data_IF_669353353675
#
_entry.id   IF_669353353675
#
_cell.length_a   1.000
_cell.length_b   1.000
_cell.length_c   1.000
_cell.angle_alpha   90.00
_cell.angle_beta   90.00
_cell.angle_gamma   90.00
#
_symmetry.space_group_name_H-M   'P 1'
#
loop_
_entity.id
_entity.type
_entity.pdbx_description
1 polymer ?
#
# COMPACT_ATOMS: atom_id res chain seq x y z
N UNK A 1 20.81 -12.56 12.39
CA UNK A 1 19.58 -13.06 11.71
C UNK A 1 19.72 -14.16 10.62
N UNK A 2 18.89 -15.03 10.26
CA UNK A 2 19.01 -15.57 9.14
C UNK A 2 18.39 -15.31 7.52
N UNK A 3 18.87 -15.80 6.66
CA UNK A 3 18.76 -15.28 5.29
C UNK A 3 17.68 -15.02 4.57
N UNK A 4 17.08 -15.81 5.25
CA UNK A 4 15.41 -15.96 4.65
C UNK A 4 14.73 -15.14 5.23
N UNK A 5 15.00 -14.85 6.84
CA UNK A 5 14.32 -13.58 7.52
C UNK A 5 14.67 -12.47 6.91
N UNK A 6 15.81 -12.05 6.64
CA UNK A 6 16.40 -10.91 6.16
C UNK A 6 15.63 -10.86 4.92
N UNK A 7 15.65 -11.79 4.07
CA UNK A 7 14.97 -11.51 2.79
C UNK A 7 13.32 -11.01 2.99
N UNK A 8 12.32 -11.64 3.59
CA UNK A 8 11.29 -11.59 4.26
C UNK A 8 11.04 -10.42 4.60
N UNK A 9 11.94 -9.59 5.55
CA UNK A 9 12.23 -7.90 6.12
C UNK A 9 11.92 -7.07 5.47
N UNK A 10 13.11 -7.51 4.34
CA UNK A 10 13.35 -6.49 3.11
C UNK A 10 12.29 -6.36 1.72
N UNK A 11 11.70 -7.11 1.86
CA UNK A 11 10.52 -7.37 1.05
C UNK A 11 9.02 -6.08 1.65
N UNK A 12 9.11 -6.72 2.58
CA UNK A 12 7.81 -5.79 3.52
C UNK A 12 8.61 -4.37 4.00
N UNK A 13 9.75 -3.96 4.00
CA UNK A 13 10.19 -2.70 4.04
C UNK A 13 10.09 -1.82 2.41
N UNK A 14 10.27 -2.96 1.53
CA UNK A 14 9.78 -2.64 -0.10
C UNK A 14 8.50 -1.98 -0.16
N UNK A 15 7.45 -3.07 0.52
CA UNK A 15 6.24 -2.36 0.79
C UNK A 15 5.66 -1.46 1.35
N UNK A 16 6.26 -1.46 2.30
CA UNK A 16 6.36 -0.21 3.97
C UNK A 16 6.35 0.85 2.79
N UNK A 17 7.83 1.09 1.84
CA UNK A 17 7.97 2.34 1.20
C UNK A 17 6.77 2.94 0.00
N UNK A 18 6.58 1.84 -0.53
CA UNK A 18 5.46 1.86 -1.61
C UNK A 18 4.38 2.12 -1.28
N UNK A 19 3.96 1.92 0.14
CA UNK A 19 2.89 2.44 1.09
C UNK A 19 2.83 3.60 1.08
N UNK A 20 4.09 4.38 2.29
CA UNK A 20 4.52 5.07 2.49
C UNK A 20 4.30 6.75 0.88
N UNK A 21 4.67 5.99 0.22
CA UNK A 21 4.73 7.04 -1.22
C UNK A 21 3.47 7.54 -1.61
N UNK A 22 2.52 5.88 -1.93
CA UNK A 22 1.55 6.55 -2.18
C UNK A 22 0.64 7.74 -1.39
N UNK A 23 0.82 6.74 0.24
CA UNK A 23 0.12 8.37 1.30
C UNK A 23 0.48 9.50 0.97
N UNK A 24 1.92 9.89 0.59
CA UNK A 24 2.82 11.19 0.72
C UNK A 24 2.21 12.13 -0.79
N UNK A 25 2.11 11.22 -1.97
CA UNK A 25 1.46 11.44 -2.67
C UNK A 25 -0.40 11.90 -3.33
N UNK A 26 -0.74 11.18 -2.08
CA UNK A 26 -2.33 11.77 -1.69
C UNK A 26 -2.51 12.97 -1.08
N UNK A 27 -1.66 12.83 -0.01
CA UNK A 27 -2.01 14.15 0.87
C UNK A 27 -1.29 15.65 0.28
N UNK A 28 -0.01 15.32 -0.80
CA UNK A 28 0.21 16.30 -1.52
C UNK A 28 -0.14 16.93 -2.92
N UNK A 29 -1.18 15.72 -3.58
CA UNK A 29 -2.36 16.41 -4.45
C UNK A 29 -2.58 17.40 -4.09
N UNK A 30 -2.60 18.22 -5.42
CA UNK A 30 -3.20 19.88 -5.55
C UNK A 30 -4.31 19.60 -6.42
N UNK A 31 -5.00 18.76 -7.29
CA UNK A 31 -5.38 18.53 -8.25
C UNK A 31 -5.96 16.80 -8.21
N UNK A 32 -6.85 16.33 -8.28
CA UNK A 32 -6.96 14.52 -8.80
C UNK A 32 -5.93 14.21 -9.77
N UNK A 33 -5.65 12.93 -9.69
CA UNK A 33 -4.60 12.51 -10.75
C UNK A 33 -5.21 12.31 -12.16
N UNK A 34 -4.02 12.26 -13.12
CA UNK A 34 -4.55 12.53 -14.60
C UNK A 34 -5.29 10.63 -14.58
N UNK A 35 -5.37 9.76 -14.22
CA UNK A 35 -5.91 8.72 -14.62
C UNK A 35 -7.15 9.16 -14.56
N UNK A 36 -8.05 9.92 -13.26
CA UNK A 36 -9.52 10.28 -12.68
C UNK A 36 -9.78 10.59 -14.03
N UNK A 37 -9.24 11.69 -14.64
CA UNK A 37 -9.41 12.69 -15.85
C UNK A 37 -9.60 11.58 -16.98
N UNK A 38 -9.08 10.76 -16.90
CA UNK A 38 -9.15 9.84 -18.30
C UNK A 38 -10.59 8.91 -18.20
N UNK A 39 -10.84 8.47 -16.54
CA UNK A 39 -11.80 7.57 -16.12
C UNK A 39 -13.04 8.64 -16.32
N UNK A 40 -13.16 9.66 -15.73
CA UNK A 40 -14.38 10.81 -15.68
C UNK A 40 -14.57 11.11 -16.79
N UNK A 41 -13.97 11.51 -17.40
CA UNK A 41 -13.82 12.32 -19.06
C UNK A 41 -13.95 14.10 -18.86
N UNK A 42 -13.95 14.30 -17.50
CA UNK A 42 -14.04 15.53 -17.19
C UNK A 42 -12.50 16.22 -16.66
N UNK A 43 -12.18 17.53 -17.06
CA UNK A 43 -11.05 18.03 -16.55
C UNK A 43 -11.36 18.85 -15.19
N UNK A 44 -9.91 18.40 -14.52
CA UNK A 44 -9.89 19.22 -13.27
C UNK A 44 -10.48 20.74 -13.33
N UNK A 45 -10.10 21.63 -14.59
CA UNK A 45 -10.72 23.28 -14.76
C UNK A 45 -12.74 22.70 -14.91
N UNK A 46 -13.21 21.58 -15.35
CA UNK A 46 -14.58 21.64 -15.54
C UNK A 46 -15.12 21.50 -14.23
N UNK A 47 -14.34 20.94 -13.03
CA UNK A 47 -14.74 20.62 -11.76
C UNK A 47 -15.68 21.79 -11.04
N UNK A 48 -16.79 21.86 -10.44
CA UNK A 48 -17.17 22.91 -9.55
C UNK A 48 -16.38 23.08 -8.08
N UNK A 49 -16.03 24.19 -8.03
CA UNK A 49 -15.18 24.70 -7.09
C UNK A 49 -15.36 23.68 -5.52
N UNK A 50 -16.70 23.53 -4.88
CA UNK A 50 -17.07 22.56 -3.81
C UNK A 50 -16.54 21.17 -4.02
N UNK A 51 -17.11 21.03 -5.67
CA UNK A 51 -16.36 19.31 -5.84
C UNK A 51 -14.74 19.12 -5.61
N UNK A 52 -14.10 19.75 -5.97
CA UNK A 52 -13.03 20.08 -6.00
C UNK A 52 -12.19 20.10 -4.28
N UNK A 53 -12.70 20.66 -3.63
CA UNK A 53 -12.26 20.92 -1.95
C UNK A 53 -12.83 19.20 -1.47
N UNK A 54 -14.11 18.53 -1.68
CA UNK A 54 -14.25 17.36 -1.58
C UNK A 54 -13.53 16.21 -1.48
N UNK A 55 -13.17 16.20 -3.37
CA UNK A 55 -12.17 15.23 -3.81
C UNK A 55 -10.39 15.50 -3.03
N UNK A 56 -9.78 16.57 -2.78
CA UNK A 56 -9.04 16.89 -1.94
C UNK A 56 -9.31 16.56 -0.84
N UNK A 57 -10.32 16.87 -0.05
CA UNK A 57 -10.16 16.50 1.62
C UNK A 57 -9.87 14.93 1.61
N UNK A 58 -10.55 14.07 0.67
CA UNK A 58 -10.72 12.93 0.42
C UNK A 58 -9.55 12.16 -0.01
N UNK A 59 -8.97 12.76 -0.86
CA UNK A 59 -7.25 12.36 -0.68
C UNK A 59 -6.35 12.44 0.33
N UNK A 60 -6.72 13.70 0.94
CA UNK A 60 -5.74 14.19 2.22
C UNK A 60 -6.01 12.93 3.33
N UNK A 61 -7.15 12.89 3.59
CA UNK A 61 -7.69 12.04 5.02
C UNK A 61 -7.19 10.29 4.43
N UNK A 62 -7.46 9.86 2.73
CA UNK A 62 -7.11 8.78 2.48
C UNK A 62 -5.62 8.33 2.46
N UNK A 63 -4.74 9.46 2.23
CA UNK A 63 -3.23 9.68 2.24
C UNK A 63 -2.72 9.62 3.95
N UNK A 64 -3.64 10.23 4.93
CA UNK A 64 -2.99 10.10 6.09
C UNK A 64 -3.31 8.54 6.75
N UNK A 65 -4.39 8.00 6.18
CA UNK A 65 -4.40 6.41 6.53
C UNK A 65 -3.37 5.67 5.99
N UNK A 66 -2.85 5.86 4.86
CA UNK A 66 -2.14 5.19 4.02
C UNK A 66 -0.73 5.69 4.67
N UNK A 67 -0.18 6.59 5.12
CA UNK A 67 0.63 6.68 6.00
C UNK A 67 1.16 6.15 7.31
N UNK A 68 -0.32 6.59 7.74
CA UNK A 68 -0.40 5.85 9.69
C UNK A 68 -0.33 4.23 9.32
N UNK A 69 -0.57 3.53 8.15
CA UNK A 69 -0.15 2.29 7.81
C UNK A 69 1.07 1.98 7.73
N UNK A 70 1.50 2.49 6.71
CA UNK A 70 2.81 2.42 6.53
C UNK A 70 3.64 2.71 7.98
N UNK A 71 3.57 3.67 8.51
CA UNK A 71 4.49 4.05 9.81
C UNK A 71 4.06 2.55 11.21
N UNK A 72 3.05 1.78 10.61
CA UNK A 72 2.48 0.77 11.74
C UNK A 72 3.22 -0.35 11.22
N UNK A 73 2.99 -0.20 10.10
CA UNK A 73 3.94 -1.70 9.01
C UNK A 73 5.67 -1.48 9.64
N UNK A 74 6.08 -0.33 9.19
CA UNK A 74 7.82 -0.23 9.98
C UNK A 74 8.06 -0.61 11.10
N UNK A 75 7.38 -0.06 11.97
CA UNK A 75 7.17 -0.35 13.87
C UNK A 75 7.26 -1.64 14.00
N UNK A 76 5.98 -2.39 13.02
CA UNK A 76 6.19 -4.02 13.13
C UNK A 76 7.19 -4.46 12.87
N UNK A 77 7.81 -4.42 11.52
CA UNK A 77 8.84 -4.83 11.23
C UNK A 77 10.12 -4.54 11.88
N UNK A 78 10.17 -3.58 12.28
CA UNK A 78 11.55 -2.81 12.84
C UNK A 78 11.47 -3.96 14.20
N UNK A 79 10.69 -3.49 15.54
CA UNK A 79 10.59 -3.79 16.33
C UNK A 79 10.34 -5.16 16.70
N UNK A 80 9.23 -5.92 16.59
CA UNK A 80 8.50 -7.53 16.90
C UNK A 80 9.04 -7.90 16.03
N UNK A 81 9.30 -7.68 14.89
CA UNK A 81 9.73 -8.87 13.45
C UNK A 81 11.09 -9.01 13.66
N UNK A 82 11.87 -7.79 13.11
CA UNK A 82 13.06 -7.85 13.54
C UNK A 82 13.69 -8.34 14.59
N UNK A 83 13.44 -7.30 15.85
CA UNK A 83 14.64 -7.29 16.89
C UNK A 83 13.85 -8.25 17.98
N UNK A 84 12.47 -8.43 18.27
CA UNK A 84 12.50 -9.03 19.03
C UNK A 84 11.56 -10.62 18.93
N UNK A 85 11.22 -10.86 17.16
CA UNK A 85 11.20 -12.53 16.71
C UNK A 85 9.67 -12.59 17.27
N UNK A 86 8.99 -11.31 17.28
CA UNK A 86 7.89 -12.39 18.44
C UNK A 86 6.87 -13.20 17.34
N UNK A 87 5.91 -13.81 17.52
CA UNK A 87 5.53 -14.91 16.51
C UNK A 87 4.32 -14.17 15.71
N UNK A 88 3.40 -13.01 16.41
CA UNK A 88 2.35 -12.50 15.97
C UNK A 88 2.68 -11.59 14.82
N UNK A 89 3.92 -10.67 15.17
CA UNK A 89 4.27 -10.33 13.60
C UNK A 89 4.16 -10.59 12.66
N UNK A 90 4.85 -11.82 12.41
CA UNK A 90 4.93 -12.96 11.35
C UNK A 90 3.10 -13.13 10.26
N UNK A 91 2.53 -12.53 11.23
CA UNK A 91 1.27 -12.70 10.64
C UNK A 91 0.38 -11.03 10.79
N UNK A 92 0.92 -10.53 11.30
CA UNK A 92 0.36 -8.89 11.72
C UNK A 92 0.28 -8.36 10.11
N UNK A 93 1.62 -8.27 9.86
CA UNK A 93 2.33 -7.74 9.23
C UNK A 93 1.88 -7.95 7.89
N UNK A 94 1.74 -9.11 7.20
CA UNK A 94 1.18 -9.45 5.86
C UNK A 94 0.21 -9.59 5.85
N UNK A 95 -0.95 -9.56 6.81
CA UNK A 95 -2.59 -9.36 6.95
C UNK A 95 -2.64 -7.87 6.40
N UNK A 96 -1.72 -6.71 7.32
CA UNK A 96 -2.58 -5.43 6.99
C UNK A 96 -1.90 -5.40 5.41
N UNK A 97 -0.77 -5.49 4.97
CA UNK A 97 -0.64 -5.49 3.40
C UNK A 97 -1.08 -6.14 2.61
N UNK A 98 -1.57 -7.51 2.69
CA UNK A 98 -2.54 -8.34 2.08
C UNK A 98 -4.00 -7.69 2.16
N UNK A 99 -4.66 -7.11 3.25
CA UNK A 99 -5.90 -6.39 2.92
C UNK A 99 -6.10 -5.06 2.10
N UNK A 100 -4.66 -4.13 2.70
CA UNK A 100 -4.96 -2.86 2.01
C UNK A 100 -4.52 -3.49 0.55
N UNK A 101 -3.64 -4.04 0.25
CA UNK A 101 -2.85 -4.32 -1.35
C UNK A 101 -4.32 -4.79 -2.37
N UNK A 102 -4.90 -5.85 -1.41
CA UNK A 102 -5.94 -6.58 -2.33
C UNK A 102 -6.99 -6.02 -2.72
N UNK A 103 -7.25 -4.47 -1.60
CA UNK A 103 -8.35 -3.99 -2.16
C UNK A 103 -7.62 -2.91 -3.23
N UNK A 104 -6.88 -2.53 -3.09
CA UNK A 104 -5.88 -0.99 -3.80
C UNK A 104 -6.34 -1.96 -5.33
N UNK A 105 -5.40 -3.15 -5.42
CA UNK A 105 -5.40 -3.52 -6.73
C UNK A 105 -6.91 -4.06 -7.19
N UNK A 106 -7.22 -4.84 -6.84
CA UNK A 106 -8.83 -4.70 -7.58
C UNK A 106 -9.77 -3.42 -7.57
N UNK A 107 -9.79 -2.42 -7.04
CA UNK A 107 -9.91 -1.20 -7.46
C UNK A 107 -9.61 -0.45 -8.05
N UNK A 108 -8.57 -0.56 -8.51
CA UNK A 108 -7.53 0.00 -9.54
C UNK A 108 -7.75 -0.69 -10.66
N UNK A 109 -7.86 -2.31 -10.92
CA UNK A 109 -8.37 -3.26 -12.00
C UNK A 109 -9.49 -2.53 -12.61
N UNK A 110 -10.53 -2.98 -11.81
CA UNK A 110 -11.76 -2.33 -11.67
C UNK A 110 -11.94 -1.30 -12.53
N UNK A 111 -11.51 -0.10 -12.39
CA UNK A 111 -11.32 1.06 -13.01
C UNK A 111 -10.68 1.23 -14.48
N UNK A 112 -9.69 0.35 -14.37
CA UNK A 112 -8.60 0.00 -15.90
C UNK A 112 -9.69 -0.54 -16.20
N UNK A 113 -10.25 -1.67 -16.11
CA UNK A 113 -10.88 -2.40 -17.28
C UNK A 113 -12.14 -2.07 -17.34
N UNK A 114 -12.87 -0.68 -16.76
CA UNK A 114 -14.34 -0.27 -17.30
C UNK A 114 -13.42 0.80 -17.81
N UNK A 115 -12.69 1.80 -17.87
CA UNK A 115 -12.58 2.90 -18.64
C UNK A 115 -11.62 3.33 -19.59
N UNK A 116 -10.05 2.00 -19.49
CA UNK A 116 -8.88 2.13 -20.28
C UNK A 116 -8.02 3.30 -19.12
N UNK A 117 -8.50 3.89 -18.43
CA UNK A 117 -7.66 4.75 -17.73
C UNK A 117 -6.61 4.37 -17.63
N UNK A 118 -5.34 4.74 -17.38
CA UNK A 118 -4.20 4.43 -17.26
C UNK A 118 -3.39 4.40 -15.51
N UNK A 119 -4.52 3.55 -14.80
CA UNK A 119 -4.58 3.19 -13.59
C UNK A 119 -2.70 2.51 -12.68
N UNK A 120 -2.85 2.60 -12.02
CA UNK A 120 -1.48 2.39 -11.13
C UNK A 120 -1.92 0.71 -10.60
N UNK A 121 -2.86 -0.03 -11.23
CA UNK A 121 -2.91 -1.45 -11.44
C UNK A 121 -1.76 -2.44 -10.72
N UNK A 122 -0.65 -1.79 -12.08
CA UNK A 122 0.56 -2.82 -11.70
C UNK A 122 1.30 -2.89 -10.64
N UNK A 123 1.73 -1.68 -9.86
CA UNK A 123 2.49 -1.07 -8.57
C UNK A 123 1.41 -2.16 -7.75
N UNK A 124 0.56 -1.33 -7.87
CA UNK A 124 -0.20 -1.95 -6.79
C UNK A 124 -0.33 -3.50 -6.49
N UNK A 125 -0.41 -4.61 -7.69
CA UNK A 125 -0.46 -5.79 -7.88
C UNK A 125 0.90 -6.14 -7.69
N UNK A 126 1.93 -5.70 -7.80
CA UNK A 126 3.03 -6.05 -7.52
C UNK A 126 3.44 -5.95 -6.09
N UNK A 127 2.81 -5.06 -5.21
CA UNK A 127 3.04 -4.88 -3.87
C UNK A 127 2.29 -5.92 -3.22
N UNK A 128 1.01 -6.00 -3.63
CA UNK A 128 0.40 -7.49 -3.01
C UNK A 128 1.17 -8.99 -3.62
N UNK A 129 1.72 -8.81 -4.03
CA UNK A 129 2.74 -10.23 -4.51
C UNK A 129 3.54 -10.18 -3.59
N UNK A 130 4.20 -9.45 -3.83
CA UNK A 130 5.74 -9.19 -2.60
C UNK A 130 5.47 -9.49 -1.29
N UNK A 131 4.05 -8.88 -0.55
CA UNK A 131 3.04 -9.28 0.23
C UNK A 131 3.17 -10.71 0.67
N UNK A 132 2.67 -10.89 -0.09
CA UNK A 132 2.86 -12.60 0.01
C UNK A 132 3.60 -13.46 -0.16
N UNK A 133 4.64 -13.18 -1.22
CA UNK A 133 6.17 -13.95 -1.30
C UNK A 133 6.86 -13.29 0.47
N UNK A 134 7.11 -12.19 0.74
CA UNK A 134 7.08 -11.88 1.63
C UNK A 134 7.26 -12.75 3.22
N UNK A 135 5.70 -13.08 3.36
CA UNK A 135 4.65 -13.76 3.97
C UNK A 135 5.00 -15.55 3.72
N UNK A 136 5.19 -16.05 2.72
CA UNK A 136 5.40 -17.54 2.73
C UNK A 136 7.13 -17.43 3.23
N UNK A 137 8.10 -17.03 2.12
CA UNK A 137 9.24 -16.63 3.13
C UNK A 137 9.57 -16.74 4.78
N UNK A 138 8.16 -15.63 4.85
CA UNK A 138 8.77 -15.54 6.79
C UNK A 138 7.91 -16.86 7.39
N UNK A 139 7.21 -17.49 6.85
CA UNK A 139 6.72 -18.81 7.29
C UNK A 139 7.61 -20.16 7.75
N UNK A 140 8.64 -20.28 6.71
CA UNK A 140 10.19 -20.79 6.80
C UNK A 140 10.95 -20.46 8.12
N UNK A 141 10.55 -19.25 8.43
CA UNK A 141 11.60 -18.58 9.36
C UNK A 141 10.93 -19.34 10.64
N UNK A 142 9.58 -19.18 11.07
CA UNK A 142 9.32 -19.27 12.00
C UNK A 142 8.98 -20.58 13.08
N UNK A 143 9.42 -21.29 12.03
CA UNK A 143 9.70 -22.91 13.01
C UNK A 143 10.80 -22.86 13.43
N UNK A 144 11.88 -22.52 13.30
CA UNK A 144 13.04 -22.14 13.79
C UNK A 144 12.96 -20.82 14.98
N UNK A 145 12.15 -19.96 15.38
CA UNK A 145 11.82 -19.43 16.76
C UNK A 145 11.36 -19.70 17.92
N UNK A 146 11.93 -20.37 18.85
CA UNK A 146 11.65 -21.47 19.68
C UNK A 146 11.60 -20.17 20.54
#
# INVERSE_FOLDING_TARGET
MNKLKLTSAVLYLLVAVMTAGMGITFITAAEYFPYHQQASGIDWSQIQPGLKLVYLAVFKVCGGGVITLSLSMFLMIIFPFIKYNHRWSFYAIPICGVVFWSITSATTLYVYSATNAATPWIPSLSSLVATILAFIISLFCMEKAV
#
